data_IF_238800615025
#
_entry.id   IF_238800615025
#
_cell.length_a   1.000
_cell.length_b   1.000
_cell.length_c   1.000
_cell.angle_alpha   90.00
_cell.angle_beta   90.00
_cell.angle_gamma   90.00
#
_symmetry.space_group_name_H-M   'P 1'
#
loop_
_entity.id
_entity.type
_entity.pdbx_description
1 polymer ?
#
# COMPACT_ATOMS: atom_id res chain seq x y z
N UNK A 1 10.99 -32.26 2.32
CA UNK A 1 9.74 -31.92 2.55
C UNK A 1 9.59 -30.67 1.70
N UNK A 2 9.18 -30.38 0.66
CA UNK A 2 8.31 -29.13 0.15
C UNK A 2 7.22 -28.67 0.95
N UNK A 3 7.51 -27.00 0.93
CA UNK A 3 6.90 -25.77 1.39
C UNK A 3 6.24 -25.18 0.80
N UNK A 4 4.76 -24.97 0.42
CA UNK A 4 4.11 -24.16 -0.68
C UNK A 4 3.21 -23.07 0.46
N UNK A 5 2.99 -21.72 -0.26
CA UNK A 5 2.53 -20.62 0.33
C UNK A 5 0.81 -20.23 -0.37
N UNK A 6 0.04 -19.99 0.28
CA UNK A 6 -1.04 -19.77 -0.46
C UNK A 6 -1.38 -18.31 -0.07
N UNK A 7 -2.27 -17.94 -1.86
CA UNK A 7 -2.65 -16.55 -0.93
C UNK A 7 -4.18 -16.87 -0.78
N UNK A 8 -4.49 -16.51 0.43
CA UNK A 8 -5.87 -16.77 1.15
C UNK A 8 -7.04 -16.06 1.33
N UNK A 9 -6.24 -14.39 0.94
CA UNK A 9 -7.69 -13.34 1.03
C UNK A 9 -6.41 -11.79 0.39
N UNK A 10 -6.68 -11.25 0.07
CA UNK A 10 -6.37 -9.39 0.22
C UNK A 10 -7.63 -8.24 0.03
N UNK A 11 -6.70 -7.42 0.02
CA UNK A 11 -7.36 -6.32 0.15
C UNK A 11 -6.49 -5.06 0.69
N UNK A 12 -7.75 -4.02 -0.28
CA UNK A 12 -6.98 -2.32 -0.42
C UNK A 12 -7.55 -1.35 0.28
N UNK A 13 -6.85 -0.37 0.32
CA UNK A 13 -7.51 0.65 0.95
C UNK A 13 -6.35 1.95 -0.04
N UNK A 14 -7.51 2.71 -0.88
CA UNK A 14 -7.24 3.87 -1.56
C UNK A 14 -7.50 5.13 -1.21
N UNK A 15 -6.23 5.95 -0.91
CA UNK A 15 -6.97 7.35 -0.91
C UNK A 15 -7.89 7.97 -2.15
N UNK A 16 -9.08 8.65 -1.59
CA UNK A 16 -9.40 9.42 -2.57
C UNK A 16 -9.28 10.37 -3.81
N UNK A 17 -8.01 10.91 -3.22
CA UNK A 17 -6.80 11.99 -3.69
C UNK A 17 -6.69 11.47 -5.18
N UNK A 18 -6.60 11.95 -6.13
CA UNK A 18 -5.91 11.36 -7.33
C UNK A 18 -4.84 12.87 -7.85
N UNK A 19 -3.65 12.12 -8.39
CA UNK A 19 -2.52 13.26 -9.13
C UNK A 19 -2.17 12.31 -10.50
N UNK A 20 -2.58 13.10 -11.20
CA UNK A 20 -2.24 12.51 -13.03
C UNK A 20 -0.73 12.65 -12.69
N UNK A 21 -0.30 12.44 -14.13
CA UNK A 21 1.19 12.82 -14.52
C UNK A 21 0.91 13.71 -15.04
N UNK A 22 -0.66 14.38 -15.63
CA UNK A 22 -0.19 15.87 -15.95
C UNK A 22 -0.23 16.78 -14.45
N UNK A 23 -0.85 16.36 -14.00
CA UNK A 23 -0.28 16.83 -12.13
C UNK A 23 0.97 16.97 -12.02
N UNK A 24 1.61 15.89 -12.09
CA UNK A 24 3.21 15.37 -12.16
C UNK A 24 3.53 16.41 -12.78
N UNK A 25 3.80 16.77 -13.90
CA UNK A 25 4.34 17.62 -14.80
C UNK A 25 3.94 19.09 -14.51
N UNK A 26 3.43 19.51 -13.93
CA UNK A 26 2.81 21.02 -13.42
C UNK A 26 3.88 21.45 -12.43
N UNK A 27 4.68 20.41 -12.03
CA UNK A 27 5.55 20.66 -10.38
C UNK A 27 6.80 19.97 -10.63
N UNK A 28 7.08 18.98 -11.90
CA UNK A 28 8.27 18.64 -12.28
C UNK A 28 8.70 18.54 -13.71
N UNK A 29 9.69 18.26 -13.91
CA UNK A 29 10.44 18.01 -15.29
C UNK A 29 9.91 16.75 -15.82
N UNK A 30 8.75 16.54 -16.49
CA UNK A 30 8.12 15.40 -16.84
C UNK A 30 7.01 15.13 -17.42
N UNK A 31 6.60 14.07 -18.54
CA UNK A 31 5.57 13.87 -18.80
C UNK A 31 4.56 12.50 -18.84
N UNK A 32 3.25 13.12 -19.40
CA UNK A 32 2.79 11.81 -19.03
C UNK A 32 3.26 10.41 -19.96
N UNK A 33 3.95 10.49 -21.25
CA UNK A 33 4.19 9.74 -22.19
C UNK A 33 5.82 9.21 -21.82
N UNK A 34 6.56 10.06 -21.03
CA UNK A 34 7.48 9.02 -20.24
C UNK A 34 6.94 8.25 -19.24
N UNK A 35 6.26 9.09 -18.40
CA UNK A 35 5.96 8.03 -17.08
C UNK A 35 5.48 6.55 -17.77
N UNK A 36 4.47 6.63 -18.28
CA UNK A 36 4.01 5.86 -19.12
C UNK A 36 4.90 4.19 -19.71
N UNK A 37 5.42 5.29 -20.55
CA UNK A 37 6.25 4.65 -21.25
C UNK A 37 7.29 3.62 -20.11
N UNK A 38 8.12 4.13 -19.05
CA UNK A 38 9.08 3.75 -18.05
C UNK A 38 8.11 2.72 -16.94
N UNK A 39 6.82 3.23 -16.54
CA UNK A 39 6.36 2.25 -15.48
C UNK A 39 4.94 2.25 -15.62
N UNK A 40 4.14 2.17 -16.92
CA UNK A 40 2.79 2.53 -16.98
C UNK A 40 1.79 2.90 -16.03
N UNK A 41 2.41 4.12 -15.74
CA UNK A 41 1.03 4.12 -14.08
C UNK A 41 1.11 5.56 -14.81
N UNK A 42 -0.40 5.46 -15.05
CA UNK A 42 -1.33 6.71 -15.34
C UNK A 42 -1.61 8.09 -14.38
N UNK A 43 -2.26 7.41 -13.04
CA UNK A 43 -1.92 8.14 -12.31
C UNK A 43 -2.07 7.59 -10.68
N UNK A 44 -1.53 8.03 -9.68
CA UNK A 44 -1.31 7.88 -7.82
C UNK A 44 -2.49 8.56 -7.01
N UNK A 45 -2.51 7.94 -6.04
CA UNK A 45 -3.22 8.56 -4.86
C UNK A 45 -2.60 8.84 -4.02
N UNK A 46 -2.99 10.18 -3.30
CA UNK A 46 -2.46 10.72 -2.82
C UNK A 46 -2.86 10.80 -1.28
N UNK A 47 -2.02 10.32 0.11
CA UNK A 47 -2.89 10.05 1.19
C UNK A 47 -2.79 11.32 1.92
N UNK A 48 -3.98 11.82 2.57
CA UNK A 48 -3.86 12.78 3.79
C UNK A 48 -3.81 12.29 4.97
N UNK A 49 -3.69 10.40 5.44
CA UNK A 49 -3.38 10.16 6.35
C UNK A 49 -2.09 9.23 6.56
N UNK A 50 -1.37 9.36 7.67
CA UNK A 50 -0.06 7.97 7.67
C UNK A 50 -0.45 6.65 6.73
N UNK A 51 0.67 6.25 6.56
CA UNK A 51 0.49 5.03 5.44
C UNK A 51 -0.17 3.59 6.74
N UNK A 52 0.52 4.02 7.91
CA UNK A 52 -0.19 2.79 8.45
C UNK A 52 -2.03 2.65 8.64
N UNK A 53 -2.36 3.85 8.97
CA UNK A 53 -3.49 3.57 8.43
C UNK A 53 -4.59 2.83 7.33
N UNK A 54 -3.52 3.47 6.12
CA UNK A 54 -3.94 2.94 4.80
C UNK A 54 -3.84 1.30 4.96
N UNK A 55 -2.37 0.82 5.23
CA UNK A 55 -2.16 -0.89 5.93
C UNK A 55 -3.21 -1.43 6.81
N UNK A 56 -3.25 -0.63 8.20
CA UNK A 56 -4.17 -1.48 8.78
C UNK A 56 -5.74 -1.95 8.02
N UNK A 57 -6.16 -0.50 7.31
CA UNK A 57 -7.78 -0.89 6.67
C UNK A 57 -7.82 -1.85 5.55
N UNK A 58 -6.43 -2.27 4.69
CA UNK A 58 -6.25 -2.86 3.80
C UNK A 58 -6.23 -4.53 4.18
N UNK A 59 -5.23 -4.30 5.75
CA UNK A 59 -5.11 -5.57 6.32
C UNK A 59 -6.04 -6.23 6.90
N UNK A 60 -7.31 -5.50 6.96
CA UNK A 60 -8.48 -5.50 7.92
C UNK A 60 -9.52 -6.41 6.48
N UNK A 61 -9.70 -5.62 5.66
CA UNK A 61 -10.18 -6.26 4.50
C UNK A 61 -9.43 -7.49 4.07
N UNK A 62 -8.12 -7.68 3.75
CA UNK A 62 -7.67 -9.33 3.57
C UNK A 62 -8.02 -10.23 4.22
N UNK A 63 -8.07 -10.10 5.98
CA UNK A 63 -8.01 -11.24 6.10
C UNK A 63 -9.87 -11.39 6.49
N UNK A 64 -10.83 -10.49 6.54
CA UNK A 64 -12.28 -10.52 6.24
C UNK A 64 -12.15 -11.33 4.90
N UNK A 65 -11.79 -11.30 3.81
CA UNK A 65 -11.79 -12.12 2.75
C UNK A 65 -10.82 -13.69 2.88
N UNK A 66 -10.34 -13.82 3.85
CA UNK A 66 -9.51 -15.22 4.09
C UNK A 66 -10.45 -15.41 5.21
N UNK A 67 -11.60 -15.05 6.03
CA UNK A 67 -11.95 -15.65 7.33
C UNK A 67 -11.39 -16.15 8.11
N UNK A 68 -10.22 -14.96 8.70
CA UNK A 68 -9.52 -15.30 9.53
C UNK A 68 -9.51 -14.07 10.21
N UNK A 69 -8.95 -14.19 11.65
CA UNK A 69 -9.09 -12.89 12.52
C UNK A 69 -7.68 -12.61 13.10
N UNK A 70 -7.53 -10.93 13.43
CA UNK A 70 -6.06 -11.00 13.77
C UNK A 70 -5.43 -11.53 14.49
N UNK A 71 -6.00 -12.05 15.73
CA UNK A 71 -5.02 -13.30 16.70
C UNK A 71 -4.42 -14.38 16.20
N UNK A 72 -5.47 -14.98 14.72
CA UNK A 72 -4.50 -15.79 14.12
C UNK A 72 -3.31 -15.35 13.30
N UNK A 73 -3.07 -14.40 13.39
CA UNK A 73 -1.75 -13.86 12.56
C UNK A 73 -0.06 -14.18 13.25
N UNK A 74 0.59 -14.31 12.47
CA UNK A 74 1.70 -15.15 13.35
C UNK A 74 2.84 -13.81 12.90
N UNK A 75 2.56 -13.22 11.89
CA UNK A 75 3.72 -12.63 10.83
C UNK A 75 3.17 -11.47 10.17
N UNK A 76 3.60 -9.94 10.79
CA UNK A 76 2.71 -9.13 9.54
C UNK A 76 4.34 -8.50 8.90
N UNK A 77 4.18 -7.97 7.75
CA UNK A 77 5.53 -7.63 6.94
C UNK A 77 4.32 -6.22 5.95
N UNK A 78 5.31 -5.39 6.72
CA UNK A 78 4.66 -3.93 5.93
C UNK A 78 6.38 -3.73 5.06
N UNK A 79 5.95 -3.40 3.74
CA UNK A 79 6.77 -3.15 2.89
C UNK A 79 6.62 -1.68 2.64
N UNK A 80 7.65 -0.79 2.58
CA UNK A 80 7.20 0.96 2.24
C UNK A 80 8.77 1.57 2.57
N UNK A 81 8.13 2.42 1.72
CA UNK A 81 10.19 3.24 1.53
C UNK A 81 9.64 4.84 2.22
N UNK A 82 8.50 4.75 2.62
CA UNK A 82 7.73 6.35 3.34
C UNK A 82 7.71 5.72 4.02
N UNK A 83 7.59 5.36 5.35
CA UNK A 83 7.13 5.03 6.63
C UNK A 83 6.50 5.86 7.77
N UNK A 84 5.53 5.73 8.79
CA UNK A 84 5.17 6.67 9.33
C UNK A 84 6.30 7.72 10.08
N UNK A 85 7.13 6.72 10.84
CA UNK A 85 8.68 7.04 11.64
C UNK A 85 9.80 5.55 11.36
N UNK A 86 10.85 6.43 11.88
CA UNK A 86 12.21 5.45 11.25
C UNK A 86 11.88 4.47 12.31
N UNK A 87 11.61 4.56 13.50
CA UNK A 87 10.97 3.77 14.94
C UNK A 87 10.13 4.12 15.75
N UNK A 88 9.18 3.58 15.97
CA UNK A 88 8.90 2.13 15.95
C UNK A 88 8.88 1.84 14.22
N UNK A 89 8.88 0.57 13.76
CA UNK A 89 8.50 0.34 12.48
C UNK A 89 7.21 0.44 11.97
N UNK A 90 6.39 0.84 10.84
CA UNK A 90 5.04 1.08 9.99
C UNK A 90 4.26 -0.36 10.86
N UNK A 91 4.71 -1.38 10.62
CA UNK A 91 4.59 -3.09 11.10
C UNK A 91 3.68 -2.58 12.55
N UNK A 92 4.50 -2.05 13.64
CA UNK A 92 4.11 -2.10 14.79
C UNK A 92 3.16 -1.06 14.42
N UNK A 93 2.81 -0.11 14.39
CA UNK A 93 1.95 0.98 14.30
C UNK A 93 0.06 0.11 13.54
N UNK A 94 0.60 -0.60 12.48
CA UNK A 94 0.05 -1.52 12.07
C UNK A 94 -1.21 -2.54 12.99
N UNK A 95 -0.41 -3.39 13.85
CA UNK A 95 -0.37 -4.39 14.72
C UNK A 95 -1.44 -4.21 15.88
#
# INVERSE_FOLDING_TARGET
>A
MAKYADITGWGKCMPPAVMTNDDMASVIDTSDEWIVSRSGISERRVSHVPGSDLAAVAGHRALACAGLQPEEVDLLIVATCTPDTVIPSTAAHVQ
#
